data_IF_417028270084
#
_entry.id   IF_417028270084
#
_cell.length_a   1.000
_cell.length_b   1.000
_cell.length_c   1.000
_cell.angle_alpha   90.00
_cell.angle_beta   90.00
_cell.angle_gamma   90.00
#
_symmetry.space_group_name_H-M   'P 1'
#
loop_
_entity.id
_entity.type
_entity.pdbx_description
1 polymer ?
#
# COMPACT_ATOMS: atom_id res chain seq x y z
N UNK A 1 34.99 -1.23 -13.10
CA UNK A 1 33.64 -0.70 -13.12
C UNK A 1 31.81 -1.24 -13.25
N UNK A 2 31.83 -1.49 -12.64
CA UNK A 2 30.62 -2.68 -12.61
C UNK A 2 29.57 -1.44 -12.08
N UNK A 3 29.26 -0.84 -12.82
CA UNK A 3 27.60 0.33 -12.41
C UNK A 3 26.70 -0.48 -12.36
N UNK A 4 26.54 -1.08 -10.78
CA UNK A 4 25.04 -0.86 -10.23
C UNK A 4 24.21 0.19 -11.17
N UNK A 5 22.97 -0.77 -11.67
CA UNK A 5 21.92 -0.17 -12.07
C UNK A 5 21.70 1.43 -11.07
N UNK A 6 21.57 2.49 -11.32
CA UNK A 6 20.95 3.76 -10.98
C UNK A 6 19.82 3.38 -10.29
N UNK A 7 18.63 2.09 -10.84
CA UNK A 7 17.15 2.01 -10.60
C UNK A 7 17.44 0.96 -9.48
N UNK A 8 18.70 0.45 -8.67
CA UNK A 8 19.09 -0.01 -7.55
C UNK A 8 19.19 0.79 -6.33
N UNK A 9 18.30 2.03 -6.24
CA UNK A 9 18.09 3.16 -5.07
C UNK A 9 17.20 2.33 -4.44
N UNK A 10 16.64 1.14 -3.64
CA UNK A 10 15.67 0.64 -2.55
C UNK A 10 15.60 2.21 -1.57
N UNK A 11 14.83 2.81 -2.08
CA UNK A 11 13.31 3.71 -1.76
C UNK A 11 12.27 3.34 -1.90
N UNK A 12 12.30 2.03 -1.36
CA UNK A 12 10.67 1.49 -0.93
C UNK A 12 10.38 2.55 0.30
N UNK A 13 10.59 3.72 0.43
CA UNK A 13 9.27 4.41 1.21
C UNK A 13 8.57 3.71 1.27
N UNK A 14 7.92 2.72 2.00
CA UNK A 14 6.73 2.18 2.35
C UNK A 14 5.88 3.41 2.79
N UNK A 15 5.47 4.38 2.01
CA UNK A 15 4.59 5.62 2.14
C UNK A 15 3.80 5.02 3.41
N UNK A 16 3.67 5.67 4.60
CA UNK A 16 2.91 5.45 5.38
C UNK A 16 1.43 6.22 5.27
N UNK A 17 0.44 5.78 4.57
CA UNK A 17 -0.68 6.20 4.55
C UNK A 17 -1.32 6.28 5.76
N UNK A 18 -2.17 7.10 6.05
CA UNK A 18 -3.13 7.69 7.16
C UNK A 18 -4.44 7.62 6.57
N UNK A 19 -5.25 7.29 7.01
CA UNK A 19 -6.68 7.22 6.79
C UNK A 19 -7.27 8.82 7.09
N UNK A 20 -7.76 9.75 6.37
CA UNK A 20 -7.88 10.77 7.23
C UNK A 20 -9.24 10.86 7.84
N UNK A 21 -10.01 9.93 7.55
CA UNK A 21 -11.73 10.02 8.49
C UNK A 21 -11.11 9.73 10.09
N UNK A 22 -10.49 8.74 10.41
CA UNK A 22 -10.56 7.71 11.87
C UNK A 22 -8.63 8.44 12.30
N UNK A 23 -7.61 8.49 11.34
CA UNK A 23 -6.13 8.81 11.60
C UNK A 23 -5.71 7.55 11.83
N UNK A 24 -6.48 6.29 11.38
CA UNK A 24 -5.52 4.54 11.29
C UNK A 24 -4.24 4.76 10.39
N UNK A 25 -3.80 3.38 10.41
CA UNK A 25 -2.67 3.37 9.12
C UNK A 25 -3.64 3.04 8.40
N UNK A 26 -3.51 2.93 6.93
CA UNK A 26 -3.95 2.13 5.67
C UNK A 26 -2.95 1.16 5.50
N UNK A 27 -3.09 0.11 5.56
CA UNK A 27 -2.04 -0.99 5.15
C UNK A 27 -2.68 -1.54 3.66
N UNK A 28 -1.45 -1.81 2.90
CA UNK A 28 -1.59 -2.52 1.40
C UNK A 28 -1.85 -4.11 1.81
N UNK A 29 -2.71 -4.72 1.90
CA UNK A 29 -2.91 -6.06 1.67
C UNK A 29 -3.15 -6.77 -0.16
N UNK A 30 -1.99 -7.74 -0.14
CA UNK A 30 -2.46 -8.07 -1.60
C UNK A 30 -3.22 -9.72 -1.64
N UNK A 31 -4.22 -9.70 -1.89
CA UNK A 31 -5.24 -11.31 -1.44
C UNK A 31 -5.25 -12.10 -2.50
N UNK A 32 -4.57 -13.16 -2.95
CA UNK A 32 -4.95 -14.55 -3.98
C UNK A 32 -6.20 -14.98 -4.11
N UNK A 33 -7.45 -14.26 -4.79
CA UNK A 33 -8.42 -14.84 -4.99
C UNK A 33 -8.79 -15.59 -6.87
N UNK A 34 -9.53 -16.76 -6.53
CA UNK A 34 -9.95 -17.42 -7.70
C UNK A 34 -8.73 -16.92 -8.75
N UNK A 35 -7.76 -17.34 -8.52
CA UNK A 35 -6.78 -17.61 -9.26
C UNK A 35 -5.83 -15.78 -9.83
N UNK A 36 -6.87 -15.02 -8.99
CA UNK A 36 -5.93 -13.65 -9.50
C UNK A 36 -5.82 -13.21 -8.13
N UNK A 37 -4.56 -12.16 -8.39
CA UNK A 37 -3.98 -11.00 -7.16
C UNK A 37 -4.73 -9.92 -7.10
N UNK A 38 -5.64 -9.78 -5.81
CA UNK A 38 -6.02 -8.50 -6.04
C UNK A 38 -5.14 -7.55 -4.66
N UNK A 39 -4.99 -6.45 -5.07
CA UNK A 39 -4.09 -5.36 -4.33
C UNK A 39 -5.52 -4.50 -3.46
N UNK A 40 -5.79 -4.51 -2.22
CA UNK A 40 -6.71 -3.83 -1.31
C UNK A 40 -6.10 -3.10 -0.21
N UNK A 41 -6.32 -1.86 -0.07
CA UNK A 41 -5.62 -0.93 1.04
C UNK A 41 -6.54 -1.08 2.30
N UNK A 42 -6.40 -1.39 3.72
CA UNK A 42 -7.59 -1.79 4.43
C UNK A 42 -6.58 -0.75 5.77
N UNK A 43 -7.90 0.27 6.37
CA UNK A 43 -7.50 1.01 7.43
C UNK A 43 -7.22 0.17 8.77
N UNK A 44 -6.62 -0.34 9.41
CA UNK A 44 -6.80 -1.16 10.80
C UNK A 44 -7.49 0.04 11.79
N UNK A 45 -8.20 1.28 11.79
CA UNK A 45 -8.76 1.63 12.74
C UNK A 45 -10.09 1.21 12.70
N UNK A 46 -10.75 1.93 11.25
CA UNK A 46 -11.87 1.77 11.00
C UNK A 46 -12.41 0.56 9.83
N UNK A 47 -11.31 -0.51 9.62
CA UNK A 47 -11.66 -1.02 8.57
C UNK A 47 -11.96 -1.20 6.95
N UNK A 48 -12.30 -0.19 6.91
CA UNK A 48 -12.49 0.35 5.52
C UNK A 48 -11.13 -0.09 4.41
N UNK A 49 -11.84 -0.74 3.78
CA UNK A 49 -10.93 -1.47 2.59
C UNK A 49 -11.41 -0.99 1.04
N UNK A 50 -10.74 -0.58 0.35
CA UNK A 50 -10.19 0.28 -0.78
C UNK A 50 -9.22 0.00 -1.36
N UNK A 51 -9.58 0.47 -3.12
CA UNK A 51 -8.63 -0.39 -4.10
C UNK A 51 -7.43 0.33 -3.87
N UNK A 52 -7.12 1.54 -3.55
CA UNK A 52 -6.10 2.59 -3.14
C UNK A 52 -6.35 3.41 -2.43
N UNK A 53 -5.00 3.52 -1.56
CA UNK A 53 -5.18 4.80 -0.39
C UNK A 53 -5.45 6.31 -0.78
N UNK A 54 -5.25 6.48 -1.45
CA UNK A 54 -5.58 8.34 -2.47
C UNK A 54 -7.31 8.05 -2.62
N UNK A 55 -7.93 6.48 -2.36
CA UNK A 55 -10.04 6.46 -2.34
C UNK A 55 -10.11 6.65 -0.87
N UNK A 56 -9.27 6.55 -0.24
CA UNK A 56 -9.52 7.14 1.48
C UNK A 56 -10.02 8.49 1.25
N UNK A 57 -10.75 9.89 1.78
CA UNK A 57 -11.07 10.80 1.25
C UNK A 57 -11.13 11.19 2.71
#
# INVERSE_FOLDING_TARGET
MAGASKNSRTTVATQKFICPDCGGEIVMKTFFENGKLKNLAECQKCKRIERRPKDFK
#
